data_IF_385441837758
#
_entry.id   IF_385441837758
#
_cell.length_a   1.000
_cell.length_b   1.000
_cell.length_c   1.000
_cell.angle_alpha   90.00
_cell.angle_beta   90.00
_cell.angle_gamma   90.00
#
_symmetry.space_group_name_H-M   'P 1'
#
loop_
_entity.id
_entity.type
_entity.pdbx_description
1 polymer ?
#
# COMPACT_ATOMS: atom_id res chain seq x y z
N UNK A 1 36.01 3.74 4.26
CA UNK A 1 35.41 2.82 4.96
C UNK A 1 34.17 3.30 3.85
N UNK A 2 33.54 2.28 3.14
CA UNK A 2 32.02 2.91 2.74
C UNK A 2 31.51 3.02 3.71
N UNK A 3 30.29 4.73 3.66
CA UNK A 3 29.48 4.87 4.49
C UNK A 3 28.28 4.61 4.72
N UNK A 4 28.08 3.49 3.85
CA UNK A 4 26.41 2.66 3.23
C UNK A 4 26.41 1.48 3.77
N UNK A 5 25.51 0.75 3.73
CA UNK A 5 25.49 -0.62 4.59
C UNK A 5 25.84 -1.07 2.93
N UNK A 6 26.93 -2.33 2.97
CA UNK A 6 27.03 -3.19 1.66
C UNK A 6 25.76 -4.23 1.19
N UNK A 7 26.12 -4.72 -0.09
CA UNK A 7 24.61 -5.70 -0.21
C UNK A 7 24.47 -7.37 0.70
N UNK A 8 25.82 -7.80 1.37
CA UNK A 8 25.59 -8.62 1.88
C UNK A 8 24.80 -8.29 3.46
N UNK A 9 25.67 -7.32 4.41
CA UNK A 9 24.96 -6.34 5.38
C UNK A 9 23.67 -6.08 5.30
N UNK A 10 23.18 -5.42 3.44
CA UNK A 10 21.58 -5.03 3.81
C UNK A 10 20.92 -6.59 3.95
N UNK A 11 21.34 -7.64 2.95
CA UNK A 11 20.66 -8.62 3.16
C UNK A 11 20.17 -9.48 4.31
N UNK A 12 21.25 -9.45 5.01
CA UNK A 12 21.58 -10.33 6.43
C UNK A 12 20.46 -9.17 7.47
N UNK A 13 20.38 -7.96 7.15
CA UNK A 13 19.35 -6.78 8.10
C UNK A 13 18.02 -7.16 7.41
N UNK A 14 17.61 -7.15 5.77
CA UNK A 14 16.35 -7.45 5.75
C UNK A 14 15.75 -8.90 6.23
N UNK A 15 16.52 -9.98 5.72
CA UNK A 15 15.96 -10.97 5.88
C UNK A 15 16.15 -11.68 7.81
N UNK A 16 16.25 -10.59 8.29
CA UNK A 16 16.12 -10.50 9.85
C UNK A 16 14.71 -10.05 10.36
N UNK A 17 15.10 -8.80 9.84
CA UNK A 17 13.45 -7.78 10.06
C UNK A 17 12.47 -8.29 9.19
N UNK A 18 12.41 -8.73 7.85
CA UNK A 18 10.87 -8.91 7.31
C UNK A 18 10.88 -10.93 6.71
N UNK A 19 9.88 -10.69 6.47
CA UNK A 19 9.49 -12.18 5.35
C UNK A 19 10.30 -12.16 4.19
N UNK A 20 10.51 -11.43 3.50
CA UNK A 20 11.06 -10.89 1.88
C UNK A 20 11.96 -12.22 1.35
N UNK A 21 11.98 -12.72 0.23
CA UNK A 21 12.51 -13.46 -0.44
C UNK A 21 13.92 -12.99 -0.25
N UNK A 22 15.17 -13.90 -1.00
CA UNK A 22 16.74 -13.51 -1.31
C UNK A 22 16.65 -12.67 -2.62
N UNK A 23 15.38 -12.72 -3.62
CA UNK A 23 15.15 -12.32 -4.77
C UNK A 23 14.66 -10.83 -4.62
N UNK A 24 13.56 -10.98 -3.69
CA UNK A 24 13.00 -9.56 -3.19
C UNK A 24 14.08 -8.64 -2.74
N UNK A 25 14.81 -9.22 -1.54
CA UNK A 25 15.75 -8.61 -0.88
C UNK A 25 16.84 -7.70 -1.73
N UNK A 26 17.77 -8.79 -3.08
CA UNK A 26 18.44 -8.15 -3.91
C UNK A 26 18.16 -7.22 -4.42
N UNK A 27 16.38 -7.56 -5.71
CA UNK A 27 15.94 -6.50 -6.42
C UNK A 27 15.67 -5.03 -5.09
N UNK A 28 15.37 -5.31 -3.75
CA UNK A 28 15.18 -3.79 -2.94
C UNK A 28 16.42 -3.31 -2.87
N UNK A 29 17.83 -3.75 -2.93
CA UNK A 29 18.98 -3.48 -2.68
C UNK A 29 19.29 -2.55 -4.42
N UNK A 30 19.03 -3.53 -5.14
CA UNK A 30 19.26 -2.71 -6.76
C UNK A 30 17.84 -1.27 -7.14
N UNK A 31 16.88 -1.49 -6.49
CA UNK A 31 15.88 -0.49 -6.53
C UNK A 31 16.59 1.02 -5.57
N UNK A 32 17.12 0.46 -4.57
CA UNK A 32 17.44 1.82 -3.47
C UNK A 32 18.49 2.63 -3.85
N UNK A 33 19.83 1.56 -4.33
CA UNK A 33 21.04 2.39 -4.55
C UNK A 33 20.53 2.99 -5.99
N UNK A 34 20.24 3.85 -5.87
CA UNK A 34 19.71 5.19 -6.66
C UNK A 34 21.33 5.59 -7.65
N UNK A 35 22.02 5.76 -6.31
CA UNK A 35 23.13 6.38 -6.98
C UNK A 35 24.65 5.13 -7.30
N UNK A 36 24.56 4.37 -7.24
CA UNK A 36 25.30 3.21 -7.98
C UNK A 36 26.48 3.06 -7.13
N UNK A 37 26.31 3.73 -5.84
CA UNK A 37 27.82 3.17 -5.23
C UNK A 37 27.82 1.93 -4.40
N UNK A 38 27.01 0.74 -5.01
CA UNK A 38 26.99 -0.37 -4.36
C UNK A 38 26.94 -0.50 -2.55
N UNK A 39 26.43 0.49 -2.39
CA UNK A 39 25.75 0.65 -0.64
C UNK A 39 24.91 1.59 -0.74
N UNK A 40 23.48 1.22 0.60
CA UNK A 40 22.64 2.18 0.57
C UNK A 40 23.01 2.86 1.81
N UNK A 41 23.16 3.89 1.46
CA UNK A 41 23.41 5.31 2.31
C UNK A 41 21.96 5.28 3.20
N UNK A 42 22.09 6.76 3.86
CA UNK A 42 21.30 6.92 4.71
C UNK A 42 19.83 7.21 4.19
N UNK A 43 19.77 7.94 2.95
CA UNK A 43 18.62 8.49 2.80
C UNK A 43 17.82 7.57 2.25
N UNK A 44 18.31 6.67 1.05
CA UNK A 44 17.94 4.93 0.63
C UNK A 44 17.48 4.53 1.79
N UNK A 45 18.09 3.79 2.72
CA UNK A 45 18.07 3.43 3.53
C UNK A 45 16.43 3.72 4.46
N UNK A 46 16.69 5.42 4.83
CA UNK A 46 15.05 6.02 5.21
C UNK A 46 13.83 5.87 4.45
N UNK A 47 13.84 5.51 3.62
CA UNK A 47 13.05 5.03 1.91
C UNK A 47 12.36 3.81 1.99
N UNK A 48 13.76 2.61 2.65
CA UNK A 48 13.08 1.48 3.12
C UNK A 48 12.46 1.40 4.22
N UNK A 49 12.61 1.95 5.12
CA UNK A 49 12.07 2.09 6.88
C UNK A 49 10.63 2.29 5.96
N UNK A 50 10.26 3.93 5.50
CA UNK A 50 9.61 4.22 5.22
C UNK A 50 8.45 3.03 4.42
N UNK A 51 8.60 2.62 3.38
CA UNK A 51 8.25 1.26 2.84
C UNK A 51 7.45 0.45 3.88
N UNK A 52 9.20 -0.45 4.82
CA UNK A 52 8.51 -1.43 5.49
C UNK A 52 7.36 -0.79 6.47
N UNK A 53 7.51 0.12 6.78
CA UNK A 53 6.03 0.54 8.02
C UNK A 53 5.09 1.25 6.94
N UNK A 54 5.06 1.36 5.80
CA UNK A 54 3.76 1.67 5.51
C UNK A 54 2.97 0.00 5.13
N UNK A 55 3.94 -1.04 5.59
CA UNK A 55 3.41 -2.31 4.89
C UNK A 55 2.79 -3.11 6.47
N UNK A 56 3.49 -2.41 6.96
CA UNK A 56 3.73 -3.28 8.41
C UNK A 56 2.12 -2.42 9.09
N UNK A 57 1.59 -1.62 8.54
CA UNK A 57 0.69 -0.61 9.14
C UNK A 57 -0.59 -0.90 8.09
N UNK A 58 -0.30 -1.15 7.15
CA UNK A 58 -1.24 -1.45 6.30
C UNK A 58 -1.72 -0.11 5.22
N UNK A 59 -0.81 0.94 5.18
CA UNK A 59 -0.89 2.23 4.31
C UNK A 59 0.16 2.20 3.32
N UNK A 60 0.19 1.26 2.68
CA UNK A 60 1.23 0.87 1.28
C UNK A 60 0.34 2.40 0.67
N UNK A 61 -1.16 2.27 0.09
CA UNK A 61 -1.93 3.21 -0.68
C UNK A 61 -1.91 4.45 0.08
N UNK A 62 -1.25 5.16 0.50
CA UNK A 62 -1.11 6.50 1.42
C UNK A 62 0.23 6.60 1.55
N UNK A 63 0.90 5.75 1.86
CA UNK A 63 2.43 6.11 1.35
C UNK A 63 2.48 6.37 -0.10
N UNK A 64 2.30 5.50 -0.96
CA UNK A 64 2.27 5.76 -2.89
C UNK A 64 1.67 7.11 -3.32
N UNK A 65 0.46 7.73 -2.29
CA UNK A 65 -0.19 8.71 -2.28
C UNK A 65 0.81 9.61 -2.40
N UNK A 66 1.31 9.60 -0.98
CA UNK A 66 2.03 10.86 -0.37
C UNK A 66 3.48 11.20 -1.21
N UNK A 67 3.96 9.70 -1.41
CA UNK A 67 5.65 9.71 -2.32
C UNK A 67 4.95 9.35 -3.32
N UNK A 68 4.26 9.57 -4.15
CA UNK A 68 4.08 8.78 -5.64
C UNK A 68 5.38 9.49 -6.61
N UNK A 69 6.11 10.59 -6.36
CA UNK A 69 7.18 10.71 -7.21
C UNK A 69 7.98 10.01 -7.38
N UNK A 70 9.01 9.95 -5.67
CA UNK A 70 9.71 9.08 -5.45
C UNK A 70 9.46 7.22 -5.32
N UNK A 71 8.17 7.28 -5.52
CA UNK A 71 7.13 5.30 -5.70
C UNK A 71 7.45 5.54 -6.85
N UNK A 72 7.24 6.47 -7.77
CA UNK A 72 7.15 6.16 -9.38
C UNK A 72 8.69 5.64 -10.06
N UNK A 73 9.75 6.56 -9.40
CA UNK A 73 10.98 6.27 -9.53
C UNK A 73 11.15 4.52 -9.48
N UNK A 74 11.07 4.89 -8.23
CA UNK A 74 11.58 3.40 -7.53
C UNK A 74 11.08 2.38 -8.34
N UNK A 75 10.18 2.47 -8.66
CA UNK A 75 8.99 1.36 -10.17
C UNK A 75 9.46 1.47 -11.39
N UNK A 76 10.29 2.45 -12.01
CA UNK A 76 10.83 2.83 -13.56
C UNK A 76 12.17 2.39 -13.06
N UNK A 77 12.25 1.14 -13.33
CA UNK A 77 13.33 0.25 -12.84
C UNK A 77 14.75 0.33 -14.38
N UNK A 78 13.84 0.51 -15.58
CA UNK A 78 14.94 0.82 -16.58
C UNK A 78 15.02 2.30 -16.62
N UNK A 79 14.54 3.33 -16.41
CA UNK A 79 14.57 4.64 -15.88
C UNK A 79 13.74 5.15 -17.34
N UNK A 80 12.77 4.71 -17.80
CA UNK A 80 12.01 4.86 -19.07
C UNK A 80 11.07 6.06 -19.19
N UNK A 81 10.89 6.63 -18.03
CA UNK A 81 9.79 7.70 -17.37
C UNK A 81 8.58 6.90 -17.69
N UNK A 82 8.68 5.88 -17.79
CA UNK A 82 7.14 4.99 -17.72
C UNK A 82 7.63 3.65 -17.20
N UNK A 83 6.21 3.36 -16.21
CA UNK A 83 6.30 2.21 -15.47
C UNK A 83 5.56 1.07 -16.25
N UNK A 84 6.23 0.01 -16.53
CA UNK A 84 6.00 -1.18 -17.31
C UNK A 84 5.47 -2.42 -16.64
N UNK A 85 3.90 -3.35 -17.39
CA UNK A 85 3.46 -3.92 -16.37
C UNK A 85 4.78 -5.36 -15.71
N UNK A 86 5.68 -5.25 -16.27
CA UNK A 86 6.92 -6.64 -15.75
C UNK A 86 7.64 -5.61 -15.05
N UNK A 87 7.76 -4.35 -14.38
CA UNK A 87 8.42 -3.60 -13.43
C UNK A 87 7.89 -3.61 -12.56
N UNK A 88 6.15 -3.30 -12.52
CA UNK A 88 5.26 -3.15 -11.29
C UNK A 88 4.67 -4.41 -10.52
N UNK A 89 4.81 -5.37 -12.09
CA UNK A 89 4.94 -6.76 -11.19
C UNK A 89 6.13 -6.71 -10.52
N UNK A 90 7.18 -6.81 -10.50
CA UNK A 90 8.35 -7.22 -10.00
C UNK A 90 8.29 -6.38 -8.64
N UNK A 91 7.71 -4.97 -8.40
CA UNK A 91 7.99 -4.40 -7.15
C UNK A 91 6.86 -4.46 -6.60
N UNK A 92 5.69 -5.18 -6.89
CA UNK A 92 4.48 -4.79 -6.38
C UNK A 92 4.09 -5.32 -5.15
N UNK A 93 5.13 -6.66 -4.36
CA UNK A 93 5.19 -6.99 -3.57
C UNK A 93 5.24 -6.19 -2.11
N UNK A 94 6.02 -4.51 -2.41
CA UNK A 94 6.46 -3.71 -1.77
C UNK A 94 4.99 -2.78 -1.56
N UNK A 95 3.75 -2.98 -1.92
CA UNK A 95 2.94 -2.15 -1.58
C UNK A 95 1.80 -2.99 -1.29
N UNK A 96 1.82 -4.31 -1.35
CA UNK A 96 0.51 -5.26 -0.86
C UNK A 96 -0.62 -5.22 -2.19
N UNK A 97 0.21 -5.32 -3.71
CA UNK A 97 -0.68 -4.72 -5.06
C UNK A 97 -0.84 -6.96 -5.33
N UNK A 98 -2.34 -6.97 -5.38
CA UNK A 98 -2.40 -8.43 -6.01
C UNK A 98 -2.21 -8.40 -7.58
N UNK A 99 -2.08 -9.00 -8.37
CA UNK A 99 -2.10 -9.75 -10.01
C UNK A 99 -3.03 -9.29 -10.53
N UNK A 100 -4.35 -9.51 -9.99
CA UNK A 100 -5.34 -9.27 -10.33
C UNK A 100 -5.56 -7.71 -10.56
N UNK A 101 -5.13 -7.07 -9.79
CA UNK A 101 -5.31 -6.02 -9.09
C UNK A 101 -4.38 -4.66 -10.49
N UNK A 102 -3.19 -5.44 -10.64
CA UNK A 102 -2.20 -5.11 -11.40
C UNK A 102 -2.92 -4.87 -13.42
N UNK A 103 -3.56 -5.79 -13.26
CA UNK A 103 -3.74 -6.15 -15.07
C UNK A 103 -5.52 -5.19 -14.68
N UNK A 104 -6.06 -4.75 -13.79
CA UNK A 104 -6.74 -3.39 -14.25
C UNK A 104 -5.74 -2.24 -13.50
N UNK A 105 -5.33 -1.95 -13.03
CA UNK A 105 -4.49 -0.67 -13.14
C UNK A 105 -4.16 -0.56 -14.68
N UNK A 106 -3.21 -1.71 -15.33
CA UNK A 106 -3.07 -0.94 -16.63
C UNK A 106 -4.19 -0.73 -17.30
N UNK A 107 -5.19 -1.41 -17.69
CA UNK A 107 -6.71 -1.69 -18.40
C UNK A 107 -7.39 -0.02 -17.61
N UNK A 108 -7.34 0.41 -16.99
CA UNK A 108 -8.39 1.59 -16.17
C UNK A 108 -7.18 2.87 -16.32
N UNK A 109 -6.14 2.70 -16.01
CA UNK A 109 -5.38 4.32 -16.22
C UNK A 109 -3.67 4.51 -17.15
N UNK A 110 -4.04 3.07 -18.16
CA UNK A 110 -3.11 3.21 -19.60
C UNK A 110 -4.02 4.26 -20.19
N UNK A 111 -3.97 5.97 -20.05
CA UNK A 111 -4.89 6.64 -21.22
C UNK A 111 -4.14 6.90 -22.65
N UNK A 112 -3.08 6.76 -22.81
CA UNK A 112 -1.67 6.77 -23.38
C UNK A 112 -1.84 5.94 -24.80
N UNK A 113 -2.42 4.46 -24.36
CA UNK A 113 -2.97 3.36 -24.76
C UNK A 113 -1.00 2.86 -25.57
N UNK A 114 -0.06 2.90 -24.69
CA UNK A 114 1.49 2.97 -24.80
C UNK A 114 1.45 1.31 -23.92
N UNK A 115 0.71 0.95 -23.35
CA UNK A 115 0.99 0.03 -22.24
C UNK A 115 1.37 0.21 -21.45
N UNK A 116 1.95 1.32 -20.78
CA UNK A 116 2.73 1.54 -19.66
C UNK A 116 2.05 2.46 -19.01
N UNK A 117 2.49 2.99 -17.57
CA UNK A 117 1.98 4.42 -17.04
C UNK A 117 3.18 5.00 -16.79
N UNK A 118 2.63 6.28 -17.48
CA UNK A 118 3.67 7.51 -17.20
C UNK A 118 3.11 7.89 -16.19
N UNK A 119 4.08 8.93 -15.28
CA UNK A 119 4.26 9.45 -14.21
C UNK A 119 2.43 10.10 -13.82
N UNK A 120 1.79 10.70 -14.77
CA UNK A 120 0.46 11.77 -14.51
C UNK A 120 -0.74 9.70 -14.57
N UNK A 121 -0.48 9.01 -15.43
CA UNK A 121 -1.42 7.71 -15.23
C UNK A 121 -1.32 7.16 -13.87
N UNK A 122 -0.36 6.90 -13.72
CA UNK A 122 0.15 6.42 -12.13
C UNK A 122 0.33 7.36 -10.97
N UNK A 123 -0.12 8.34 -10.85
CA UNK A 123 -0.22 9.39 -9.99
C UNK A 123 -1.89 9.40 -10.05
N UNK A 124 -3.13 9.23 -11.09
CA UNK A 124 -4.27 8.88 -11.26
C UNK A 124 -4.84 7.88 -10.22
N UNK A 125 -3.66 6.88 -10.69
CA UNK A 125 -3.94 5.43 -10.30
C UNK A 125 -4.03 5.66 -8.23
N UNK A 126 -2.61 6.35 -8.08
CA UNK A 126 -2.60 6.39 -6.33
C UNK A 126 -3.80 7.37 -5.71
N UNK A 127 -4.57 8.84 -6.39
CA UNK A 127 -5.56 9.46 -5.95
C UNK A 127 -6.61 8.56 -6.04
N UNK A 128 -6.87 7.65 -6.67
CA UNK A 128 -8.06 6.59 -6.98
C UNK A 128 -8.20 5.57 -5.91
N UNK A 129 -6.87 5.14 -5.17
CA UNK A 129 -7.13 3.71 -4.63
C UNK A 129 -7.14 4.78 -2.92
N UNK A 130 -6.61 6.27 -2.64
CA UNK A 130 -7.44 6.64 -1.98
C UNK A 130 -8.88 7.29 -1.74
N UNK A 131 -9.16 7.74 -2.71
CA UNK A 131 -10.85 7.93 -2.67
C UNK A 131 -11.69 6.83 -2.51
N UNK A 132 -11.11 5.75 -3.17
CA UNK A 132 -11.61 4.01 -3.02
C UNK A 132 -12.00 4.07 -1.30
N UNK A 133 -10.39 3.31 -1.18
CA UNK A 133 -10.20 3.46 0.72
C UNK A 133 -11.22 4.30 1.11
N UNK A 134 -11.26 5.81 1.39
CA UNK A 134 -12.16 6.55 2.34
C UNK A 134 -13.73 6.12 1.67
N UNK A 135 -14.22 5.79 0.65
CA UNK A 135 -15.57 5.42 0.02
C UNK A 135 -15.64 4.27 1.02
N UNK A 136 -15.01 3.26 0.96
CA UNK A 136 -15.47 1.88 1.50
C UNK A 136 -15.46 2.36 2.79
N UNK A 137 -14.79 3.10 3.79
CA UNK A 137 -14.25 3.50 5.06
C UNK A 137 -15.55 3.97 6.22
N UNK A 138 -16.12 5.05 5.07
CA UNK A 138 -17.49 5.27 5.11
C UNK A 138 -18.54 4.85 5.20
N UNK A 139 -18.56 4.07 4.49
CA UNK A 139 -19.12 2.74 3.81
C UNK A 139 -19.63 2.06 5.23
N UNK A 140 -18.25 1.37 4.86
CA UNK A 140 -18.41 0.64 6.37
C UNK A 140 -18.79 1.44 7.97
N UNK A 141 -18.27 2.27 7.90
CA UNK A 141 -19.04 2.95 9.59
C UNK A 141 -20.40 3.27 9.48
N UNK A 142 -20.97 3.70 8.49
CA UNK A 142 -22.54 4.06 8.29
C UNK A 142 -23.20 2.58 8.42
N UNK A 143 -22.54 1.49 8.22
CA UNK A 143 -23.35 0.21 8.32
C UNK A 143 -22.94 -0.19 9.86
N UNK A 144 -21.90 0.34 10.32
CA UNK A 144 -22.18 -0.14 11.93
C UNK A 144 -22.72 0.64 12.62
N UNK A 145 -22.53 1.60 12.27
CA UNK A 145 -23.37 2.95 12.89
C UNK A 145 -25.42 2.39 13.37
N UNK A 146 -25.37 1.79 12.14
CA UNK A 146 -27.17 1.82 11.45
C UNK A 146 -27.19 0.54 12.51
N UNK A 147 -26.36 -0.77 12.30
CA UNK A 147 -26.50 -1.44 13.35
C UNK A 147 -26.82 -1.29 14.28
N UNK A 148 -25.81 -0.67 14.88
CA UNK A 148 -25.57 -0.34 17.30
C UNK A 148 -26.96 0.27 17.79
N UNK A 149 -27.45 1.49 16.54
CA UNK A 149 -28.71 1.89 16.32
C UNK A 149 -30.00 1.13 16.57
N UNK A 150 -29.91 -0.18 15.44
CA UNK A 150 -31.07 -0.92 15.51
C UNK A 150 -30.63 -2.24 17.15
N UNK A 151 -29.71 -2.29 16.86
CA UNK A 151 -29.84 -2.87 18.22
C UNK A 151 -30.20 -2.24 20.14
N UNK A 152 -29.99 -1.13 19.38
CA UNK A 152 -30.29 0.12 20.82
C UNK A 152 -31.43 -0.09 21.05
N UNK A 153 -32.47 0.09 19.68
CA UNK A 153 -33.86 0.15 19.28
C UNK A 153 -34.25 -1.42 19.92
N UNK A 154 -33.93 -2.29 19.35
CA UNK A 154 -34.29 -3.56 20.24
C UNK A 154 -34.48 -3.97 21.74
N UNK A 155 -33.16 -3.29 22.10
CA UNK A 155 -32.84 -3.35 23.85
C UNK A 155 -33.99 -2.56 24.65
N UNK A 156 -34.37 -1.27 23.95
CA UNK A 156 -35.36 -0.70 24.13
C UNK A 156 -36.67 -1.13 24.37
N UNK A 157 -37.39 -1.66 22.55
CA UNK A 157 -37.91 -2.07 22.86
C UNK A 157 -38.50 -3.31 23.95
N UNK A 158 -37.68 -4.23 24.10
CA UNK A 158 -37.77 -5.25 25.07
C UNK A 158 -37.93 -5.07 26.32
N UNK A 159 -36.87 -3.77 26.78
CA UNK A 159 -37.38 -3.04 28.33
C UNK A 159 -38.01 -2.79 28.21
N UNK A 160 -39.36 -1.99 27.55
CA UNK A 160 -40.59 -1.68 27.76
C UNK A 160 -41.78 -2.77 27.51
N UNK A 161 -41.81 -3.72 26.80
CA UNK A 161 -42.46 -5.53 26.93
C UNK A 161 -42.11 -5.56 28.38
N UNK A 162 -41.04 -5.89 28.94
CA UNK A 162 -41.22 -6.61 30.23
C UNK A 162 -41.35 -5.50 31.17
N UNK A 163 -41.46 -4.50 31.20
CA UNK A 163 -42.36 -3.41 31.99
C UNK A 163 -43.77 -3.29 32.19
N UNK A 164 -44.22 -3.81 30.84
CA UNK A 164 -45.80 -3.64 30.68
C UNK A 164 -46.22 -5.06 31.19
N UNK A 165 -45.56 -6.15 30.98
CA UNK A 165 -45.87 -7.50 31.85
C UNK A 165 -45.70 -7.61 33.26
N UNK A 166 -44.54 -6.83 33.91
CA UNK A 166 -44.69 -6.62 35.60
C UNK A 166 -45.64 -6.01 36.05
N UNK A 167 -46.43 -4.70 35.36
CA UNK A 167 -48.05 -3.99 35.84
C UNK A 167 -49.14 -4.66 35.50
N UNK A 168 -49.50 -5.92 34.80
CA UNK A 168 -50.30 -6.78 34.69
C UNK A 168 -50.21 -7.99 35.26
N UNK A 169 -49.30 -8.18 36.10
CA UNK A 169 -49.71 -9.45 37.09
C UNK A 169 -48.99 -8.74 38.40
#
# INVERSE_FOLDING_TARGET
PGEGFEDLQFYHFLHHVTNLSRSQIMLLFDLLDWDGKGEIGFDEFYMLVCIIMAHENHLEKQFMYRHSHAVFELLDIDGGHTVAPAEFQATRFLFNIRKTELSQIFKDFDISGDEQLNYKEFRMFTIFCIDRQQRKAKDKLKREMAKAAAEVEAEEEYADFTKFKQKKF
#
